data_IF_470552919477
#
_entry.id   IF_470552919477
#
_cell.length_a   1.000
_cell.length_b   1.000
_cell.length_c   1.000
_cell.angle_alpha   90.00
_cell.angle_beta   90.00
_cell.angle_gamma   90.00
#
_symmetry.space_group_name_H-M   'P 1'
#
loop_
_entity.id
_entity.type
_entity.pdbx_description
1 polymer ?
#
# COMPACT_ATOMS: atom_id res chain seq x y z
N UNK A 1 25.79 -30.22 9.63
CA UNK A 1 26.62 -29.86 11.49
C UNK A 1 27.82 -29.10 10.21
N UNK A 2 28.14 -27.74 10.16
CA UNK A 2 27.80 -26.39 10.84
C UNK A 2 27.89 -25.94 9.75
N UNK A 3 27.10 -24.10 9.83
CA UNK A 3 27.34 -23.06 10.17
C UNK A 3 28.88 -22.40 9.72
N UNK A 4 28.87 -21.75 9.30
CA UNK A 4 28.11 -19.83 9.09
C UNK A 4 28.53 -18.94 7.76
N UNK A 5 27.87 -18.67 7.18
CA UNK A 5 28.05 -17.40 6.54
C UNK A 5 27.27 -15.94 6.86
N UNK A 6 27.71 -15.24 7.83
CA UNK A 6 27.25 -13.36 8.04
C UNK A 6 26.62 -12.98 6.81
N UNK A 7 25.74 -12.02 7.25
CA UNK A 7 26.17 -10.81 6.73
C UNK A 7 25.00 -10.27 7.15
N UNK A 8 24.69 -9.70 8.46
CA UNK A 8 23.36 -9.02 9.14
C UNK A 8 24.07 -7.36 9.02
N UNK A 9 24.00 -6.58 8.67
CA UNK A 9 24.24 -5.06 8.78
C UNK A 9 23.05 -4.56 7.90
N UNK A 10 21.99 -4.08 8.35
CA UNK A 10 20.65 -3.09 8.06
C UNK A 10 21.81 -1.74 8.92
N UNK A 11 21.40 -0.60 7.84
CA UNK A 11 21.89 0.69 8.24
C UNK A 11 21.02 1.01 8.87
N UNK A 12 21.43 1.63 10.41
CA UNK A 12 20.32 2.24 11.50
C UNK A 12 19.87 3.63 10.87
N UNK A 13 18.88 3.90 9.66
CA UNK A 13 18.12 4.91 9.48
C UNK A 13 18.31 6.00 10.57
N UNK A 14 18.89 7.52 10.73
CA UNK A 14 19.51 8.46 11.14
C UNK A 14 18.11 8.98 11.67
N UNK A 15 17.96 8.71 12.75
CA UNK A 15 16.84 9.99 13.37
C UNK A 15 17.21 11.58 12.81
N UNK A 16 15.94 12.11 12.98
CA UNK A 16 16.26 13.68 12.70
C UNK A 16 14.41 14.28 13.45
N UNK A 17 14.93 14.60 14.54
CA UNK A 17 14.27 15.12 15.47
C UNK A 17 13.74 16.80 14.91
N UNK A 18 12.70 17.10 15.06
CA UNK A 18 12.05 18.46 15.51
C UNK A 18 12.18 20.14 14.46
N UNK A 19 11.11 20.16 14.09
CA UNK A 19 11.00 21.60 14.57
C UNK A 19 11.06 22.29 13.49
N UNK A 20 10.33 23.05 12.80
CA UNK A 20 9.57 24.42 13.82
C UNK A 20 8.17 24.70 12.47
N UNK A 21 6.73 25.31 12.99
CA UNK A 21 6.49 26.31 12.58
C UNK A 21 5.87 26.66 10.98
N UNK A 22 4.70 27.04 11.41
CA UNK A 22 4.36 28.13 10.09
C UNK A 22 3.10 28.28 9.59
N UNK A 23 1.81 28.43 10.36
CA UNK A 23 0.69 29.25 9.47
C UNK A 23 -0.36 28.97 8.97
N UNK A 24 -1.44 29.07 9.32
CA UNK A 24 -3.00 29.06 8.93
C UNK A 24 -3.04 29.26 7.76
N UNK A 25 -3.58 28.18 6.31
CA UNK A 25 -4.16 28.29 5.13
C UNK A 25 -5.29 27.80 4.92
N UNK A 26 -6.15 27.86 5.23
CA UNK A 26 -7.16 27.77 4.10
C UNK A 26 -7.85 26.33 4.28
N UNK A 27 -9.01 26.67 5.16
CA UNK A 27 -9.48 25.13 5.47
C UNK A 27 -10.58 24.73 4.12
N UNK A 28 -10.90 25.38 3.23
CA UNK A 28 -11.88 25.43 1.90
C UNK A 28 -10.52 25.03 0.86
N UNK A 29 -9.08 24.56 0.92
CA UNK A 29 -8.15 23.52 -0.09
C UNK A 29 -7.98 22.33 0.74
N UNK A 30 -8.06 22.19 1.93
CA UNK A 30 -7.65 20.98 2.74
C UNK A 30 -8.60 19.61 2.54
N UNK A 31 -9.66 19.83 2.19
CA UNK A 31 -11.03 18.80 1.91
C UNK A 31 -10.07 18.35 0.36
N UNK A 32 -10.06 19.15 -1.07
CA UNK A 32 -9.53 19.01 -1.75
C UNK A 32 -8.50 17.86 -2.14
N UNK A 33 -7.25 18.25 -1.11
CA UNK A 33 -6.36 17.55 -1.26
C UNK A 33 -6.25 16.32 -0.49
N UNK A 34 -7.27 15.79 0.35
CA UNK A 34 -7.23 15.02 0.86
C UNK A 34 -8.15 13.82 0.14
N UNK A 35 -9.22 14.67 -0.51
CA UNK A 35 -10.07 13.86 -1.86
C UNK A 35 -8.98 13.05 -2.81
N UNK A 36 -7.92 14.30 -3.60
CA UNK A 36 -6.71 13.42 -3.96
C UNK A 36 -6.16 12.63 -3.66
N UNK A 37 -5.55 12.44 -2.57
CA UNK A 37 -5.32 11.27 -1.93
C UNK A 37 -5.86 10.39 -1.92
N UNK A 38 -6.72 10.29 -1.11
CA UNK A 38 -7.71 9.13 -1.55
C UNK A 38 -7.41 8.73 -2.76
N UNK A 39 -8.06 9.15 -3.51
CA UNK A 39 -8.28 8.84 -5.29
C UNK A 39 -6.71 8.47 -5.50
N UNK A 40 -5.69 8.99 -5.58
CA UNK A 40 -4.75 8.34 -5.66
C UNK A 40 -4.41 6.66 -5.00
N UNK A 41 -4.95 6.56 -3.60
CA UNK A 41 -4.77 5.61 -2.79
C UNK A 41 -5.33 4.20 -3.56
N UNK A 42 -6.84 5.03 -3.79
CA UNK A 42 -7.56 3.80 -4.48
C UNK A 42 -7.00 3.29 -6.23
N UNK A 43 -6.68 4.05 -6.78
CA UNK A 43 -5.71 3.78 -7.91
C UNK A 43 -4.44 2.82 -8.29
N UNK A 44 -3.79 3.26 -6.80
CA UNK A 44 -3.13 2.45 -6.29
C UNK A 44 -3.44 0.86 -6.09
N UNK A 45 -4.39 1.09 -5.13
CA UNK A 45 -4.50 -0.37 -4.58
C UNK A 45 -5.50 -1.41 -5.57
N UNK A 46 -5.90 -0.87 -6.41
CA UNK A 46 -6.54 -1.03 -7.49
C UNK A 46 -5.82 -1.73 -8.47
N UNK A 47 -4.72 -0.94 -8.69
CA UNK A 47 -3.19 -1.73 -9.45
C UNK A 47 -3.09 -3.04 -8.61
N UNK A 48 -2.32 -2.52 -7.41
CA UNK A 48 -2.17 -3.70 -6.44
C UNK A 48 -3.08 -5.05 -6.47
N UNK A 49 -4.28 -4.93 -6.56
CA UNK A 49 -5.29 -6.22 -6.65
C UNK A 49 -4.89 -6.65 -8.48
N UNK A 50 -4.94 -6.39 -9.22
CA UNK A 50 -4.89 -6.43 -10.64
C UNK A 50 -3.73 -7.51 -10.54
N UNK A 51 -2.01 -6.65 -9.99
CA UNK A 51 -1.29 -7.69 -9.72
C UNK A 51 -1.18 -9.09 -9.28
N UNK A 52 -1.63 -8.64 -7.98
CA UNK A 52 -2.51 -10.16 -7.00
C UNK A 52 -3.07 -11.05 -8.32
N UNK A 53 -4.14 -10.97 -9.03
CA UNK A 53 -5.31 -11.39 -9.68
C UNK A 53 -4.06 -11.93 -10.82
N UNK A 54 -2.90 -11.68 -11.36
CA UNK A 54 -2.23 -12.30 -12.16
C UNK A 54 -1.50 -13.05 -11.52
N UNK A 55 -1.11 -12.96 -10.34
CA UNK A 55 -0.31 -14.04 -9.84
C UNK A 55 -1.06 -15.21 -9.50
N UNK A 56 -2.72 -14.96 -9.58
CA UNK A 56 -3.76 -16.28 -8.91
C UNK A 56 -3.22 -16.54 -10.16
N UNK A 57 -3.85 -16.52 -11.28
CA UNK A 57 -4.31 -16.94 -12.07
C UNK A 57 -2.86 -17.86 -12.97
N UNK A 58 -1.42 -17.35 -12.07
CA UNK A 58 0.09 -17.68 -12.47
C UNK A 58 -0.73 -18.95 -11.90
N UNK A 59 -0.67 -18.93 -10.72
CA UNK A 59 -0.84 -19.92 -9.60
C UNK A 59 -1.54 -21.47 -10.04
N UNK A 60 -3.21 -20.43 -10.84
CA UNK A 60 -4.07 -21.69 -11.54
C UNK A 60 -3.55 -22.14 -12.36
N UNK A 61 -2.38 -21.40 -13.04
CA UNK A 61 -1.92 -22.71 -14.65
C UNK A 61 -0.83 -23.18 -14.52
N UNK A 62 -0.53 -23.24 -12.66
CA UNK A 62 0.67 -24.37 -12.43
C UNK A 62 1.70 -23.93 -12.31
N UNK A 63 1.79 -22.89 -12.47
CA UNK A 63 3.49 -21.75 -12.45
C UNK A 63 3.91 -21.56 -10.90
N UNK A 64 4.68 -22.01 -10.41
CA UNK A 64 5.04 -22.16 -9.31
C UNK A 64 5.40 -20.37 -8.46
N UNK A 65 4.84 -20.11 -7.40
CA UNK A 65 4.87 -19.07 -7.20
C UNK A 65 6.32 -18.84 -6.31
N UNK A 66 7.18 -18.00 -5.96
CA UNK A 66 8.19 -17.64 -5.09
C UNK A 66 7.30 -17.22 -3.28
N UNK A 67 7.84 -17.50 -1.98
CA UNK A 67 7.35 -16.78 -1.56
C UNK A 67 7.15 -15.70 -0.97
N UNK A 68 7.67 -14.65 -1.95
CA UNK A 68 7.31 -13.30 -2.12
C UNK A 68 5.47 -13.01 -2.93
N UNK A 69 4.98 -13.66 -4.16
CA UNK A 69 4.83 -13.83 -4.26
C UNK A 69 3.07 -14.64 -3.46
N UNK A 70 3.25 -15.58 -3.01
CA UNK A 70 2.82 -15.93 -2.30
C UNK A 70 2.12 -15.47 -0.94
N UNK A 71 3.01 -14.59 -0.45
CA UNK A 71 2.55 -13.44 0.62
C UNK A 71 2.18 -12.25 -0.24
N UNK A 72 2.24 -11.57 -1.38
CA UNK A 72 1.20 -10.73 -2.05
C UNK A 72 -0.33 -11.58 -2.46
N UNK A 73 -0.32 -12.62 -3.05
CA UNK A 73 -1.60 -13.85 -2.72
C UNK A 73 -2.78 -13.16 -1.62
N UNK A 74 -1.65 -13.78 -0.46
CA UNK A 74 -2.37 -14.23 0.94
C UNK A 74 -2.85 -12.11 1.56
N UNK A 75 -2.34 -11.55 0.99
CA UNK A 75 -3.12 -10.31 1.27
C UNK A 75 -4.13 -9.89 0.51
N UNK A 76 -4.59 -10.12 -0.54
CA UNK A 76 -5.62 -9.82 -1.55
C UNK A 76 -6.96 -9.71 -1.02
N UNK A 77 -7.33 -10.61 0.28
CA UNK A 77 -8.28 -9.95 1.02
C UNK A 77 -8.12 -8.65 1.93
N UNK A 78 -7.27 -8.44 1.95
CA UNK A 78 -6.87 -6.82 2.61
C UNK A 78 -7.02 -5.88 1.40
N UNK A 79 -6.16 -5.63 0.52
CA UNK A 79 -6.03 -5.52 -0.81
C UNK A 79 -7.54 -4.88 -0.75
N UNK A 80 -8.74 -6.06 -1.36
CA UNK A 80 -10.01 -5.74 -1.74
C UNK A 80 -10.51 -4.48 -0.53
N UNK A 81 -10.78 -5.08 1.14
CA UNK A 81 -11.25 -4.87 1.82
C UNK A 81 -10.71 -2.83 1.98
N UNK A 82 -9.48 -2.53 1.77
CA UNK A 82 -8.91 -1.41 1.48
C UNK A 82 -9.81 -0.71 0.56
N UNK A 83 -10.14 -1.59 -1.06
CA UNK A 83 -10.24 -0.66 -1.73
C UNK A 83 -11.81 -0.50 -1.38
N UNK A 84 -12.37 -1.49 -1.14
CA UNK A 84 -13.88 -1.13 -0.47
C UNK A 84 -14.29 -0.14 0.51
N UNK A 85 -13.26 0.45 1.28
CA UNK A 85 -13.25 1.16 2.18
C UNK A 85 -12.85 2.29 1.53
N UNK A 86 -11.89 2.54 1.08
CA UNK A 86 -11.64 3.75 -0.15
C UNK A 86 -12.47 4.25 -0.95
N UNK A 87 -13.26 3.13 -1.84
CA UNK A 87 -14.75 3.47 -2.83
C UNK A 87 -15.84 4.11 -1.71
N UNK A 88 -16.12 3.84 -0.78
CA UNK A 88 -16.85 4.17 -0.01
C UNK A 88 -17.06 5.10 0.18
N UNK A 89 -15.82 5.93 0.69
CA UNK A 89 -15.07 6.97 1.16
C UNK A 89 -15.09 8.09 0.55
N UNK A 90 -14.87 7.74 -0.78
CA UNK A 90 -14.56 8.54 -2.14
C UNK A 90 -16.32 8.73 -2.57
N UNK A 91 -17.50 8.23 -2.35
CA UNK A 91 -18.60 8.39 -3.20
C UNK A 91 -19.87 8.89 -2.28
N UNK A 92 -19.15 8.83 -0.90
CA UNK A 92 -20.22 9.57 0.06
C UNK A 92 -20.13 10.94 0.03
N UNK A 93 -18.81 11.65 -0.72
CA UNK A 93 -18.58 13.80 -0.63
C UNK A 93 -19.26 13.66 -1.72
N UNK A 94 -19.78 12.99 -2.88
CA UNK A 94 -20.70 13.35 -3.92
C UNK A 94 -22.52 13.95 -4.17
N UNK A 95 -22.74 14.13 -2.94
CA UNK A 95 -23.97 14.95 -2.41
C UNK A 95 -24.02 16.11 -1.96
#
# INVERSE_FOLDING_TARGET
MEQEKEAGESPLIRGKSAVDSGGALDASKGENVDEEVKRHQLRVERKRLRQILQLAEKSANGHPLNPDQQAKLARRAEVEALIAQLEASCSVSSN
#
